data_IF_197993182549
#
_entry.id   IF_197993182549
#
_cell.length_a   1.000
_cell.length_b   1.000
_cell.length_c   1.000
_cell.angle_alpha   90.00
_cell.angle_beta   90.00
_cell.angle_gamma   90.00
#
_symmetry.space_group_name_H-M   'P 1'
#
loop_
_entity.id
_entity.type
_entity.pdbx_description
1 polymer ?
#
# COMPACT_ATOMS: atom_id res chain seq x y z
N UNK A 1 -24.88 23.59 8.97
CA UNK A 1 -23.76 22.30 8.38
C UNK A 1 -23.81 21.16 8.61
N UNK A 2 -24.33 20.60 7.46
CA UNK A 2 -23.98 19.05 6.97
C UNK A 2 -22.76 17.90 7.56
N UNK A 3 -23.17 17.48 8.76
CA UNK A 3 -22.60 16.30 9.13
C UNK A 3 -22.20 15.16 7.92
N UNK A 4 -21.46 15.77 7.45
CA UNK A 4 -20.89 14.31 5.95
C UNK A 4 -21.06 12.76 6.66
N UNK A 5 -22.15 12.47 6.68
CA UNK A 5 -22.21 10.74 7.12
C UNK A 5 -21.52 10.12 6.80
N UNK A 6 -20.61 9.17 7.32
CA UNK A 6 -19.77 8.23 6.97
C UNK A 6 -21.45 7.36 6.49
N UNK A 7 -20.48 6.23 5.63
CA UNK A 7 -21.30 5.05 4.94
C UNK A 7 -22.00 4.56 6.17
N UNK A 8 -23.23 3.69 6.21
CA UNK A 8 -23.71 2.73 7.23
C UNK A 8 -22.65 1.97 6.84
N UNK A 9 -21.81 1.60 8.32
CA UNK A 9 -21.05 0.38 8.14
C UNK A 9 -21.77 -1.12 7.64
N UNK A 10 -22.65 -1.15 7.24
CA UNK A 10 -23.04 -2.82 6.66
C UNK A 10 -23.28 -2.42 5.15
N UNK A 11 -23.04 -1.02 4.28
CA UNK A 11 -22.70 -0.94 2.80
C UNK A 11 -21.13 -0.52 3.27
N UNK A 12 -19.97 0.02 4.15
CA UNK A 12 -18.93 -0.24 4.17
C UNK A 12 -18.17 -1.21 4.21
N UNK A 13 -18.86 -2.46 4.68
CA UNK A 13 -18.10 -3.77 4.62
C UNK A 13 -18.67 -4.68 2.99
N UNK A 14 -19.67 -4.64 2.85
CA UNK A 14 -20.35 -5.83 1.59
C UNK A 14 -18.89 -4.35 0.77
N UNK A 15 -18.74 -3.41 0.57
CA UNK A 15 -18.24 -2.64 -0.65
C UNK A 15 -16.43 -3.22 -0.25
N UNK A 16 -15.88 -3.57 0.91
CA UNK A 16 -14.43 -3.56 1.05
C UNK A 16 -14.53 -5.46 0.60
N UNK A 17 -15.65 -6.08 0.92
CA UNK A 17 -15.36 -7.90 0.49
C UNK A 17 -15.74 -7.93 -0.72
N UNK A 18 -16.49 -7.48 -1.59
CA UNK A 18 -16.32 -7.19 -3.06
C UNK A 18 -15.21 -6.97 -3.51
N UNK A 19 -14.44 -6.24 -3.00
CA UNK A 19 -13.29 -5.39 -3.35
C UNK A 19 -12.37 -6.70 -2.99
N UNK A 20 -12.18 -7.14 -1.68
CA UNK A 20 -11.20 -8.47 -1.63
C UNK A 20 -11.70 -9.27 -2.40
N UNK A 21 -12.41 -10.06 -2.54
CA UNK A 21 -12.90 -10.62 -3.61
C UNK A 21 -12.63 -11.07 -4.88
N UNK A 22 -12.54 -9.26 -5.30
CA UNK A 22 -12.05 -9.14 -7.18
C UNK A 22 -10.35 -9.28 -6.96
N UNK A 23 -9.94 -9.18 -5.63
CA UNK A 23 -8.18 -8.30 -5.98
C UNK A 23 -7.65 -9.74 -5.54
N UNK A 24 -8.41 -11.15 -4.62
CA UNK A 24 -7.57 -11.96 -4.48
C UNK A 24 -7.28 -12.81 -5.72
N UNK A 25 -8.16 -12.73 -6.91
CA UNK A 25 -7.95 -13.25 -8.49
C UNK A 25 -7.00 -13.03 -9.05
N UNK A 26 -6.12 -11.67 -8.32
CA UNK A 26 -4.61 -11.23 -9.37
C UNK A 26 -3.64 -11.21 -8.35
N UNK A 27 -4.03 -12.05 -7.33
CA UNK A 27 -3.04 -12.25 -6.07
C UNK A 27 -1.78 -13.19 -6.66
N UNK A 28 -0.45 -12.76 -6.66
CA UNK A 28 0.45 -13.90 -7.58
C UNK A 28 1.67 -14.55 -6.30
N UNK A 29 0.50 -13.66 -4.86
CA UNK A 29 1.57 -14.54 -3.70
C UNK A 29 3.17 -14.04 -3.90
N UNK A 30 4.22 -15.23 -3.07
CA UNK A 30 5.66 -14.78 -3.02
C UNK A 30 6.15 -15.37 -4.73
N UNK A 31 5.57 -15.29 -5.38
CA UNK A 31 5.76 -15.96 -6.49
C UNK A 31 7.26 -15.67 -7.13
N UNK A 32 7.57 -14.28 -7.29
CA UNK A 32 8.82 -13.41 -7.40
C UNK A 32 9.60 -12.98 -6.35
N UNK A 33 9.20 -13.27 -4.87
CA UNK A 33 9.82 -12.63 -3.48
C UNK A 33 10.82 -13.03 -3.77
N UNK A 34 11.36 -14.19 -4.19
CA UNK A 34 12.85 -14.98 -3.68
C UNK A 34 14.11 -14.40 -5.00
N UNK A 35 13.58 -13.96 -5.81
CA UNK A 35 14.48 -13.34 -7.14
C UNK A 35 15.66 -12.04 -6.55
N UNK A 36 16.87 -12.30 -6.80
CA UNK A 36 17.70 -11.34 -6.42
C UNK A 36 17.90 -9.98 -6.97
N UNK A 37 16.99 -9.04 -6.84
CA UNK A 37 16.78 -7.90 -6.69
C UNK A 37 17.32 -7.09 -5.66
N UNK A 38 17.17 -5.47 -5.79
CA UNK A 38 17.42 -4.27 -4.71
C UNK A 38 15.80 -4.61 -4.60
N UNK A 39 15.05 -4.94 -3.66
CA UNK A 39 13.64 -4.95 -3.45
C UNK A 39 12.97 -3.56 -2.66
N UNK A 40 11.83 -3.41 -3.22
CA UNK A 40 11.09 -2.17 -2.58
C UNK A 40 10.19 -2.75 -2.30
N UNK A 41 8.60 -2.53 -1.52
CA UNK A 41 7.34 -2.59 -1.20
C UNK A 41 6.82 -1.52 -1.26
N UNK A 42 5.77 -1.18 -1.49
CA UNK A 42 4.82 -0.54 -1.36
C UNK A 42 3.41 -0.62 -1.27
N UNK A 43 2.57 0.22 -0.22
CA UNK A 43 1.28 -0.40 0.00
C UNK A 43 0.08 0.38 -0.89
N UNK A 44 -0.91 -0.47 -1.42
CA UNK A 44 -1.91 0.43 -1.92
C UNK A 44 -3.00 0.64 -1.02
N UNK A 45 -3.41 1.99 0.07
CA UNK A 45 -4.27 1.89 0.64
C UNK A 45 -5.81 2.04 0.38
N UNK A 46 -6.33 1.02 0.30
CA UNK A 46 -7.88 1.23 0.03
C UNK A 46 -8.70 1.96 1.28
N UNK A 47 -9.40 3.05 1.10
CA UNK A 47 -10.45 3.65 1.99
C UNK A 47 -11.49 3.68 1.81
N UNK A 48 -12.60 3.09 2.39
CA UNK A 48 -13.58 3.23 2.06
C UNK A 48 -14.57 4.59 2.72
N UNK A 49 -14.65 5.59 2.09
CA UNK A 49 -15.47 6.64 2.41
C UNK A 49 -16.60 7.20 1.86
N UNK A 50 -17.45 7.90 2.11
CA UNK A 50 -18.95 8.22 1.80
C UNK A 50 -18.99 7.36 0.58
N UNK A 51 -19.46 5.95 0.66
CA UNK A 51 -19.80 5.04 -0.29
C UNK A 51 -18.82 4.63 -1.27
N UNK A 52 -17.82 4.92 -1.25
CA UNK A 52 -16.62 4.81 -2.36
C UNK A 52 -15.38 4.30 -2.13
N UNK A 53 -14.97 3.49 -2.43
CA UNK A 53 -13.67 3.15 -2.59
C UNK A 53 -12.33 4.56 -3.04
N UNK A 54 -11.37 4.50 -2.01
CA UNK A 54 -10.26 5.91 -2.70
C UNK A 54 -9.00 5.55 -2.16
N UNK A 55 -7.41 5.36 -3.15
CA UNK A 55 -6.66 5.70 -3.19
C UNK A 55 -5.91 6.27 -1.89
N UNK A 56 -5.16 6.31 -0.80
CA UNK A 56 -4.38 6.81 0.05
C UNK A 56 -3.22 7.14 -0.80
N UNK A 57 -2.75 8.55 -1.23
CA UNK A 57 -1.33 9.04 -1.72
C UNK A 57 -0.69 9.53 -0.56
N UNK A 58 0.77 9.76 -0.49
CA UNK A 58 1.76 10.76 0.10
C UNK A 58 2.06 11.15 -0.45
N UNK A 59 2.74 12.49 0.03
CA UNK A 59 3.41 13.24 -1.01
C UNK A 59 4.73 13.64 -0.29
N UNK A 60 5.77 12.75 -1.08
CA UNK A 60 7.29 12.88 -0.42
C UNK A 60 7.77 14.37 0.03
N UNK A 61 8.67 14.16 1.12
CA UNK A 61 9.45 15.20 1.66
C UNK A 61 10.19 15.61 0.19
N UNK A 62 10.12 17.24 0.28
CA UNK A 62 11.43 17.70 0.20
C UNK A 62 13.00 17.33 -0.08
N UNK A 63 13.14 16.95 1.02
CA UNK A 63 14.59 16.35 1.74
C UNK A 63 15.20 15.13 1.37
N UNK A 64 13.99 14.96 0.90
CA UNK A 64 14.51 13.10 0.14
C UNK A 64 15.43 13.48 -0.96
N UNK A 65 16.14 11.81 -0.83
CA UNK A 65 17.28 11.80 -1.97
C UNK A 65 16.97 11.52 -3.64
N UNK A 66 15.55 11.11 -3.10
CA UNK A 66 14.71 10.46 -4.69
C UNK A 66 13.46 11.41 -4.33
N UNK A 67 12.72 11.30 -5.63
CA UNK A 67 11.67 12.16 -5.81
C UNK A 67 10.89 12.93 -4.96
N UNK A 68 11.80 14.15 -4.44
CA UNK A 68 11.46 15.17 -3.87
C UNK A 68 9.91 15.91 -4.80
N UNK A 69 8.61 15.84 -3.22
CA UNK A 69 7.65 16.57 -3.89
C UNK A 69 6.82 15.81 -4.71
N UNK A 70 7.26 14.26 -4.82
CA UNK A 70 6.32 13.69 -5.70
C UNK A 70 5.05 12.81 -5.21
N UNK A 71 3.91 12.57 -5.44
CA UNK A 71 3.18 12.18 -5.10
C UNK A 71 3.29 10.57 -4.81
N UNK A 72 3.31 9.49 -4.26
CA UNK A 72 3.79 8.29 -4.20
C UNK A 72 2.61 7.72 -3.32
N UNK A 73 2.70 6.12 -3.60
CA UNK A 73 2.19 5.15 -2.44
C UNK A 73 2.63 4.86 -1.24
N UNK A 74 2.54 4.72 -0.08
CA UNK A 74 3.04 4.16 1.08
C UNK A 74 4.62 3.17 0.94
N UNK A 75 5.76 3.17 1.09
CA UNK A 75 6.26 2.08 0.61
C UNK A 75 8.41 2.70 0.99
N UNK A 76 8.82 1.83 0.61
CA UNK A 76 10.26 1.94 1.09
C UNK A 76 11.27 0.70 0.72
N UNK A 77 12.71 1.06 0.84
CA UNK A 77 13.14 -0.41 0.66
C UNK A 77 13.29 -1.43 1.79
N UNK A 78 13.34 -2.76 1.17
CA UNK A 78 13.53 -3.57 1.98
C UNK A 78 14.55 -3.89 3.53
N UNK A 79 14.29 -3.69 4.74
CA UNK A 79 15.52 -4.26 5.47
C UNK A 79 15.61 -5.35 5.89
N UNK A 80 16.71 -5.99 5.94
CA UNK A 80 17.20 -7.25 6.60
C UNK A 80 16.05 -7.58 7.55
N UNK A 81 15.58 -7.07 8.28
CA UNK A 81 14.54 -7.43 9.19
C UNK A 81 12.98 -7.89 9.32
N UNK A 82 12.91 -7.41 7.79
CA UNK A 82 11.65 -7.55 7.18
C UNK A 82 11.52 -9.55 7.13
N UNK A 83 10.53 -9.65 7.36
CA UNK A 83 10.07 -11.00 7.66
C UNK A 83 9.84 -11.62 6.19
N UNK A 84 9.34 -10.56 5.43
CA UNK A 84 8.71 -10.50 3.97
C UNK A 84 8.29 -9.44 3.28
N UNK A 85 8.01 -9.12 2.07
CA UNK A 85 7.93 -8.29 1.42
C UNK A 85 6.73 -6.99 1.67
N UNK A 86 5.63 -8.24 2.46
CA UNK A 86 4.49 -8.00 3.22
C UNK A 86 4.74 -6.77 4.12
N UNK A 87 5.89 -7.01 5.18
CA UNK A 87 6.27 -6.50 6.35
C UNK A 87 7.12 -5.10 5.73
N UNK A 88 7.65 -5.42 4.73
CA UNK A 88 8.56 -4.13 4.54
C UNK A 88 7.81 -2.87 3.96
N UNK A 89 6.21 -3.01 3.10
CA UNK A 89 5.26 -2.23 2.85
C UNK A 89 4.58 -1.50 4.21
N UNK A 90 4.43 -2.60 5.28
CA UNK A 90 3.72 -2.48 6.60
C UNK A 90 4.61 -1.34 7.30
N UNK A 91 5.47 -1.80 7.39
CA UNK A 91 6.80 -0.91 8.22
C UNK A 91 7.15 0.72 7.84
N UNK A 92 6.76 0.57 6.98
CA UNK A 92 7.20 2.09 5.37
C UNK A 92 5.98 2.39 6.64
N UNK A 93 4.38 2.30 5.84
CA UNK A 93 3.46 2.45 6.20
C UNK A 93 2.97 3.67 7.27
N UNK A 94 3.49 2.33 8.18
CA UNK A 94 3.96 2.98 9.52
C UNK A 94 4.94 4.16 10.24
N UNK A 95 5.94 4.08 9.11
CA UNK A 95 7.09 4.96 9.19
C UNK A 95 6.41 6.66 8.79
N UNK A 96 5.61 6.14 7.89
CA UNK A 96 5.59 7.39 6.87
C UNK A 96 4.54 7.86 7.30
N UNK A 97 3.25 7.76 7.79
CA UNK A 97 1.51 7.94 7.35
C UNK A 97 0.79 7.22 9.32
N UNK A 98 1.76 6.38 9.77
CA UNK A 98 1.29 6.22 11.37
C UNK A 98 0.37 5.00 11.29
N UNK A 99 0.21 4.56 10.01
CA UNK A 99 -0.74 3.34 9.93
C UNK A 99 -0.08 2.09 10.87
N UNK A 100 -1.04 1.82 11.57
CA UNK A 100 -0.78 0.36 12.91
C UNK A 100 -0.99 -0.95 11.88
N UNK A 101 -0.23 -1.77 12.23
CA UNK A 101 -0.87 -3.32 11.47
C UNK A 101 -1.93 -3.73 11.17
N UNK A 102 -2.75 -3.16 12.53
CA UNK A 102 -3.96 -3.83 13.41
C UNK A 102 -5.10 -2.83 12.41
N UNK A 103 -4.74 -1.81 11.93
CA UNK A 103 -5.39 -0.96 10.92
C UNK A 103 -5.64 -1.46 9.63
N UNK A 104 -5.12 -2.47 8.99
CA UNK A 104 -4.83 -2.67 7.98
C UNK A 104 -4.96 -4.03 7.59
N UNK A 105 -5.73 -4.64 6.70
CA UNK A 105 -5.75 -6.12 6.19
C UNK A 105 -4.83 -5.97 4.76
N UNK A 106 -3.94 -6.93 4.82
CA UNK A 106 -3.19 -7.20 3.22
C UNK A 106 -3.73 -8.26 2.39
N UNK A 107 -4.35 -7.88 1.36
CA UNK A 107 -5.25 -8.57 0.65
C UNK A 107 -4.72 -9.58 -0.68
N UNK A 108 -3.89 -9.04 -0.60
CA UNK A 108 -3.09 -9.57 -2.53
C UNK A 108 -1.61 -9.09 -2.75
N UNK A 109 -0.49 -9.99 -3.11
CA UNK A 109 0.52 -9.43 -4.07
C UNK A 109 0.27 -9.54 -5.69
N UNK A 110 0.37 -8.13 -5.92
CA UNK A 110 0.58 -7.46 -7.05
C UNK A 110 0.79 -7.85 -7.99
N UNK A 111 1.29 -8.20 -9.20
CA UNK A 111 2.35 -8.22 -10.10
C UNK A 111 3.72 -7.00 -10.26
N UNK A 112 4.53 -7.29 -9.69
CA UNK A 112 5.90 -6.51 -9.29
C UNK A 112 6.78 -5.61 -11.07
N UNK A 113 6.85 -4.62 -10.26
CA UNK A 113 7.45 -3.54 -11.38
C UNK A 113 9.06 -4.02 -11.13
N UNK A 114 9.29 -4.36 -12.19
CA UNK A 114 10.98 -3.70 -12.79
C UNK A 114 11.30 -2.55 -13.36
N UNK A 115 12.24 -1.86 -12.77
CA UNK A 115 12.76 -0.33 -12.88
C UNK A 115 14.11 -0.75 -13.22
N UNK A 116 14.55 -0.09 -14.44
CA UNK A 116 16.21 0.33 -14.56
C UNK A 116 16.41 1.42 -13.69
N UNK A 117 17.17 1.26 -13.08
CA UNK A 117 17.27 2.43 -12.26
C UNK A 117 18.52 2.92 -12.95
N UNK A 118 18.94 3.46 -14.14
CA UNK A 118 20.30 3.99 -14.38
C UNK A 118 20.53 5.22 -13.56
N UNK A 119 21.88 4.73 -13.06
CA UNK A 119 22.13 5.45 -12.13
C UNK A 119 22.64 6.59 -13.01
N UNK A 120 22.43 7.60 -13.13
CA UNK A 120 23.00 9.08 -13.50
C UNK A 120 24.14 9.80 -12.59
#
# INVERSE_FOLDING_TARGET
MSRLGLPEEPVRNSLLDDAKARLRKYDIGGKYSHLPYNKYSVLLPLVAKEGKLHLLFTVRSEKLRRAPGEVCFPGGKRDPTDMDDAATALREAQEEVGLRPHQVEVVCCLVPCLIDVRVS
#
